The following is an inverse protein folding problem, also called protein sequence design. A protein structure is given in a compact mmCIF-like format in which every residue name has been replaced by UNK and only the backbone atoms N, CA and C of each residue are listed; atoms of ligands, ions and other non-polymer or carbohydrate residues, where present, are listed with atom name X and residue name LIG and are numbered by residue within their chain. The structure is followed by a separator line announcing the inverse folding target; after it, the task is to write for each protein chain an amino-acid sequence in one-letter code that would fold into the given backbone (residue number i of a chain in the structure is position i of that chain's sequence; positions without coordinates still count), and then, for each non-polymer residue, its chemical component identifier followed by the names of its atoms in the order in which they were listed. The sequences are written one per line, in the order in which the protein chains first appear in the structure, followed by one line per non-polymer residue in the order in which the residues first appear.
data_IF_391437970180
#
_entry.id   IF_391437970180
#
_cell.length_a   1.000
_cell.length_b   1.000
_cell.length_c   1.000
_cell.angle_alpha   90.00
_cell.angle_beta   90.00
_cell.angle_gamma   90.00
#
_symmetry.space_group_name_H-M   'P 1'
#
loop_
_entity.id
_entity.type
_entity.pdbx_description
1 polymer ?
#
# COMPACT_ATOMS: atom_id res chain seq x y z
N UNK A 1 4.19 15.46 -51.29
CA UNK A 1 5.02 14.90 -50.56
C UNK A 1 4.81 13.68 -50.71
N UNK A 2 4.66 13.13 -51.36
CA UNK A 2 4.48 11.47 -51.17
C UNK A 2 5.92 10.63 -50.26
N UNK A 3 5.80 9.51 -49.31
CA UNK A 3 6.26 8.22 -49.36
C UNK A 3 5.89 7.58 -48.51
N UNK A 4 5.41 6.55 -48.93
CA UNK A 4 5.03 4.72 -48.09
C UNK A 4 6.94 3.97 -48.33
N UNK A 5 6.66 3.61 -47.56
CA UNK A 5 7.79 2.05 -47.49
C UNK A 5 8.48 2.11 -45.90
N UNK A 6 8.51 0.81 -45.37
CA UNK A 6 8.65 -0.33 -45.73
C UNK A 6 8.06 -1.24 -44.60
N UNK A 7 7.47 -2.48 -43.96
CA UNK A 7 7.80 -3.56 -43.29
C UNK A 7 8.59 -4.57 -43.43
N UNK A 8 9.75 -4.56 -42.59
CA UNK A 8 10.88 -5.32 -42.50
C UNK A 8 10.71 -6.29 -41.25
N UNK A 9 10.78 -7.91 -41.21
CA UNK A 9 10.57 -8.56 -40.32
C UNK A 9 11.93 -9.37 -40.75
N UNK A 10 12.76 -9.75 -39.73
CA UNK A 10 13.65 -11.26 -40.02
C UNK A 10 13.04 -12.24 -39.57
N UNK A 11 12.76 -12.79 -40.42
CA UNK A 11 12.95 -14.74 -40.05
C UNK A 11 14.24 -15.41 -40.10
N UNK A 12 14.17 -15.93 -39.04
CA UNK A 12 14.89 -17.63 -38.56
C UNK A 12 16.51 -17.29 -39.43
N UNK A 13 17.26 -18.47 -38.45
CA UNK A 13 18.35 -19.35 -38.79
C UNK A 13 18.75 -20.17 -37.80
N UNK A 14 18.87 -21.75 -38.63
CA UNK A 14 19.38 -22.75 -37.75
C UNK A 14 20.63 -23.04 -38.12
N UNK A 15 21.23 -23.59 -36.99
CA UNK A 15 22.50 -24.69 -37.26
C UNK A 15 24.18 -24.08 -37.83
N UNK A 16 24.95 -24.19 -37.58
CA UNK A 16 26.05 -24.96 -37.37
C UNK A 16 27.27 -25.38 -36.48
N UNK A 17 27.80 -26.31 -36.37
CA UNK A 17 28.57 -26.85 -35.55
C UNK A 17 30.52 -26.34 -35.52
N UNK A 18 30.63 -26.84 -34.42
CA UNK A 18 31.98 -27.38 -34.16
C UNK A 18 33.22 -26.71 -34.49
N UNK A 19 34.06 -25.63 -33.29
CA UNK A 19 35.74 -25.79 -33.22
C UNK A 19 36.11 -25.92 -32.07
N UNK A 20 37.13 -26.66 -32.06
CA UNK A 20 38.16 -27.66 -30.86
C UNK A 20 38.47 -26.63 -29.90
N UNK A 21 38.58 -28.20 -28.91
CA UNK A 21 39.49 -28.59 -27.95
C UNK A 21 41.38 -27.12 -27.38
N UNK A 22 41.37 -26.75 -26.28
CA UNK A 22 42.19 -27.87 -25.41
C UNK A 22 42.43 -27.34 -24.15
N UNK A 23 42.59 -27.92 -22.91
CA UNK A 23 43.39 -28.24 -21.72
C UNK A 23 43.43 -27.43 -20.71
N UNK A 24 43.75 -27.53 -19.50
CA UNK A 24 43.86 -28.66 -18.76
C UNK A 24 44.01 -28.45 -17.09
N UNK A 25 43.75 -29.34 -15.71
CA UNK A 25 44.14 -29.75 -14.81
C UNK A 25 43.50 -28.63 -13.88
N UNK A 26 43.10 -28.76 -12.42
CA UNK A 26 43.04 -30.27 -11.33
C UNK A 26 42.63 -29.59 -10.33
N UNK A 27 42.13 -31.02 -9.46
CA UNK A 27 41.49 -31.09 -7.69
C UNK A 27 40.07 -30.29 -7.58
N UNK A 28 39.43 -31.73 -6.98
CA UNK A 28 38.90 -31.18 -5.33
C UNK A 28 36.96 -30.47 -5.30
N UNK A 29 36.30 -30.59 -5.98
CA UNK A 29 34.76 -30.85 -5.09
C UNK A 29 34.63 -31.94 -5.92
N UNK A 30 33.67 -32.58 -4.74
CA UNK A 30 32.32 -33.41 -4.57
C UNK A 30 30.99 -32.27 -5.04
N UNK A 31 31.27 -32.10 -5.95
CA UNK A 31 29.75 -31.13 -6.33
C UNK A 31 28.54 -32.25 -7.40
N UNK A 32 27.73 -33.17 -6.27
CA UNK A 32 26.48 -33.39 -7.14
C UNK A 32 26.10 -32.75 -7.91
N UNK A 33 26.32 -33.57 -9.49
CA UNK A 33 25.67 -33.10 -10.38
C UNK A 33 24.34 -33.32 -10.58
N UNK A 34 23.81 -31.55 -10.42
CA UNK A 34 22.57 -31.37 -10.43
C UNK A 34 22.59 -31.23 -11.89
N UNK A 35 21.79 -32.54 -12.61
CA UNK A 35 21.07 -32.29 -13.86
C UNK A 35 20.12 -30.84 -14.17
N UNK A 36 21.14 -29.97 -14.51
CA UNK A 36 20.76 -29.06 -15.26
C UNK A 36 19.95 -28.52 -16.12
N UNK A 37 18.96 -29.47 -17.04
CA UNK A 37 18.40 -29.28 -17.92
C UNK A 37 17.35 -30.37 -18.24
N UNK A 38 16.91 -31.26 -17.05
CA UNK A 38 15.35 -32.05 -17.19
C UNK A 38 14.23 -31.19 -17.69
N UNK A 39 13.27 -31.08 -18.64
CA UNK A 39 12.50 -30.55 -18.54
C UNK A 39 11.45 -30.58 -17.27
N UNK A 40 11.61 -31.84 -17.10
CA UNK A 40 10.46 -32.46 -15.76
C UNK A 40 10.99 -31.59 -14.67
N UNK A 41 12.15 -31.62 -14.36
CA UNK A 41 12.92 -30.74 -13.53
C UNK A 41 12.36 -29.09 -13.28
N UNK A 42 12.27 -28.89 -14.44
CA UNK A 42 11.73 -27.06 -14.31
C UNK A 42 10.37 -27.12 -14.13
N UNK A 43 9.80 -28.10 -14.93
CA UNK A 43 8.59 -28.22 -14.57
C UNK A 43 8.08 -28.46 -13.11
N UNK A 44 8.80 -29.26 -12.36
CA UNK A 44 8.61 -29.34 -10.62
C UNK A 44 8.78 -28.29 -10.31
N UNK A 45 10.30 -27.33 -10.67
CA UNK A 45 10.51 -25.91 -9.95
C UNK A 45 9.19 -24.76 -10.60
N UNK A 46 8.71 -25.10 -11.39
CA UNK A 46 7.48 -24.32 -11.53
C UNK A 46 6.23 -24.45 -10.76
N UNK A 47 6.12 -25.68 -10.68
CA UNK A 47 4.83 -26.14 -9.79
C UNK A 47 4.93 -25.90 -8.15
N UNK A 48 5.93 -25.85 -7.53
CA UNK A 48 6.92 -25.88 -6.56
C UNK A 48 7.10 -23.64 -5.75
N UNK A 49 7.11 -23.65 -7.17
CA UNK A 49 7.19 -21.57 -6.85
C UNK A 49 6.05 -21.07 -6.19
N UNK A 50 6.69 -19.92 -5.66
CA UNK A 50 5.31 -19.06 -4.68
C UNK A 50 4.47 -18.90 -5.75
N UNK A 51 4.30 -18.79 -6.95
CA UNK A 51 3.44 -18.12 -7.48
C UNK A 51 1.90 -18.91 -8.03
N UNK A 52 2.08 -20.12 -7.91
CA UNK A 52 1.32 -21.27 -7.73
C UNK A 52 0.85 -21.76 -6.19
N UNK A 53 1.47 -21.13 -5.03
CA UNK A 53 1.20 -21.55 -3.84
C UNK A 53 -0.52 -20.73 -3.24
N UNK A 54 -0.72 -21.22 -2.44
CA UNK A 54 -2.24 -20.42 -1.68
C UNK A 54 -1.90 -18.77 -1.31
N UNK A 55 -2.57 -18.09 -1.63
CA UNK A 55 -2.65 -16.62 -1.04
C UNK A 55 -1.94 -16.41 0.13
N UNK A 56 -2.63 -17.02 1.25
CA UNK A 56 -2.20 -17.62 2.51
C UNK A 56 -0.89 -17.80 2.53
N UNK A 57 -0.20 -18.60 1.84
CA UNK A 57 1.32 -18.77 1.60
C UNK A 57 2.47 -17.85 1.39
N UNK A 58 1.80 -17.14 0.01
CA UNK A 58 2.13 -15.96 -0.41
C UNK A 58 2.79 -15.06 0.35
N UNK A 59 1.22 -14.68 1.14
CA UNK A 59 1.07 -13.84 2.17
C UNK A 59 1.94 -13.96 3.39
N UNK A 60 2.78 -15.47 4.01
CA UNK A 60 3.25 -15.51 4.83
C UNK A 60 4.92 -15.34 4.58
N UNK A 61 5.10 -15.55 2.92
CA UNK A 61 6.63 -15.30 2.67
C UNK A 61 6.74 -13.86 2.53
N UNK A 62 5.73 -13.08 2.29
CA UNK A 62 6.04 -11.56 1.68
C UNK A 62 5.93 -10.93 3.52
N UNK A 63 5.60 -11.62 4.49
CA UNK A 63 5.53 -11.16 5.60
C UNK A 63 6.83 -11.49 6.30
N UNK A 64 7.00 -12.71 6.15
CA UNK A 64 8.82 -13.06 6.19
C UNK A 64 9.86 -12.38 5.89
N UNK A 65 10.00 -11.58 4.35
CA UNK A 65 10.56 -11.12 3.89
C UNK A 65 10.71 -9.76 4.73
N UNK A 66 9.66 -9.04 4.81
CA UNK A 66 9.42 -7.91 5.82
C UNK A 66 9.79 -7.98 7.15
N UNK A 67 9.49 -9.01 8.18
CA UNK A 67 10.53 -8.81 9.03
C UNK A 67 12.02 -8.48 9.26
N UNK A 68 12.10 -9.43 8.37
CA UNK A 68 14.21 -9.57 7.65
C UNK A 68 14.70 -8.26 7.34
N UNK A 69 13.65 -7.49 6.86
CA UNK A 69 13.92 -6.07 6.24
C UNK A 69 14.04 -4.99 7.65
N UNK A 70 13.23 -5.17 8.86
CA UNK A 70 12.70 -4.04 9.37
C UNK A 70 13.12 -4.65 11.21
N UNK A 71 13.74 -6.10 11.26
CA UNK A 71 14.00 -6.53 12.58
C UNK A 71 15.11 -5.46 12.82
N UNK A 72 15.74 -5.49 14.17
CA UNK A 72 16.64 -5.00 15.12
C UNK A 72 17.72 -6.09 15.08
N UNK A 73 16.94 -7.42 15.32
CA UNK A 73 17.74 -8.32 16.02
C UNK A 73 17.26 -9.97 15.24
N UNK A 74 18.28 -10.96 15.02
CA UNK A 74 17.06 -11.94 14.37
C UNK A 74 15.80 -12.36 15.12
N UNK A 75 14.97 -12.64 14.38
CA UNK A 75 13.88 -13.35 15.46
C UNK A 75 13.06 -12.08 16.18
N UNK A 76 13.15 -10.70 15.49
CA UNK A 76 12.37 -9.75 16.06
C UNK A 76 10.94 -9.68 15.54
N UNK A 77 10.18 -10.03 16.12
CA UNK A 77 8.85 -9.49 15.49
C UNK A 77 7.84 -8.85 16.63
N UNK A 78 8.33 -8.13 17.64
CA UNK A 78 7.64 -7.62 18.41
C UNK A 78 8.14 -6.23 18.05
N UNK A 79 8.83 -5.62 17.84
CA UNK A 79 9.23 -4.65 17.16
C UNK A 79 8.17 -3.34 17.04
N UNK A 80 8.13 -2.19 16.79
CA UNK A 80 7.23 -1.27 16.36
C UNK A 80 7.45 -0.96 15.14
N UNK A 81 8.85 -0.72 14.37
CA UNK A 81 9.36 -0.87 13.07
C UNK A 81 8.37 -1.88 12.62
N UNK A 82 8.88 -3.30 12.94
CA UNK A 82 8.47 -4.49 11.85
C UNK A 82 6.68 -4.72 12.51
N UNK A 83 5.91 -4.05 13.15
CA UNK A 83 4.96 -4.04 13.42
C UNK A 83 4.25 -3.03 12.40
N UNK A 84 4.43 -2.20 12.33
CA UNK A 84 3.82 -0.51 11.37
C UNK A 84 4.28 -1.41 9.77
N UNK A 85 5.44 -1.90 9.57
CA UNK A 85 5.70 -2.45 8.28
C UNK A 85 4.73 -3.87 7.99
N UNK A 86 4.08 -4.61 8.41
CA UNK A 86 3.21 -6.02 8.59
C UNK A 86 2.10 -5.31 8.06
N UNK A 87 1.70 -4.38 9.57
CA UNK A 87 -0.19 -3.74 9.46
C UNK A 87 0.13 -2.83 7.66
N UNK A 88 1.15 -2.15 7.10
CA UNK A 88 1.05 -1.04 5.75
C UNK A 88 1.04 -2.06 4.51
N UNK A 89 1.68 -3.60 4.88
CA UNK A 89 1.89 -4.25 3.66
C UNK A 89 0.58 -5.11 3.90
N UNK A 90 -0.17 -5.65 4.80
CA UNK A 90 -1.26 -6.14 4.82
C UNK A 90 -2.55 -4.98 4.69
N UNK A 91 -2.83 -3.57 4.68
CA UNK A 91 -3.56 -2.54 4.14
C UNK A 91 -3.02 -2.39 3.01
N UNK A 92 -2.01 -2.62 2.08
CA UNK A 92 -2.08 -2.66 0.12
C UNK A 92 -2.54 -3.85 -0.12
N UNK A 93 -2.38 -5.25 0.20
CA UNK A 93 -2.93 -6.10 -0.01
C UNK A 93 -4.00 -5.81 -0.27
N UNK A 94 -5.01 -5.86 0.95
CA UNK A 94 -6.40 -5.98 1.27
C UNK A 94 -6.87 -4.52 0.24
N UNK A 95 -6.58 -3.44 0.13
CA UNK A 95 -6.70 -2.37 -1.14
C UNK A 95 -6.74 -2.50 -2.24
N UNK A 96 -5.97 -3.81 -2.75
CA UNK A 96 -6.41 -4.58 -4.08
C UNK A 96 -7.76 -5.04 -3.98
N UNK A 97 -7.78 -5.74 -3.47
CA UNK A 97 -9.26 -6.58 -3.01
C UNK A 97 -10.49 -5.41 -3.25
N UNK A 98 -10.82 -4.49 -2.52
CA UNK A 98 -11.93 -4.14 -2.29
C UNK A 98 -12.16 -3.17 -3.63
N UNK A 99 -11.35 -3.08 -4.87
CA UNK A 99 -12.40 -2.50 -5.78
C UNK A 99 -12.68 -3.47 -6.65
N UNK A 100 -12.59 -4.51 -6.04
CA UNK A 100 -13.04 -5.89 -7.04
C UNK A 100 -14.03 -6.24 -6.03
N UNK A 101 -14.32 -6.19 -5.47
CA UNK A 101 -15.03 -6.82 -3.82
C UNK A 101 -16.06 -5.67 -3.11
N UNK A 102 -17.12 -4.92 -3.14
CA UNK A 102 -17.66 -4.17 -3.06
C UNK A 102 -17.98 -4.17 -1.24
N UNK A 103 -19.02 -5.36 -1.50
CA UNK A 103 -19.64 -6.09 -0.36
C UNK A 103 -18.68 -6.94 1.10
N UNK A 104 -17.33 -6.67 1.15
CA UNK A 104 -16.87 -7.07 2.74
C UNK A 104 -17.09 -6.18 3.64
N UNK A 105 -17.21 -5.74 4.20
CA UNK A 105 -17.82 -4.49 5.29
C UNK A 105 -16.67 -5.51 6.68
N UNK A 106 -16.85 -6.57 6.85
CA UNK A 106 -16.16 -7.09 8.10
C UNK A 106 -14.24 -6.57 7.76
N UNK A 107 -13.62 -7.45 6.73
CA UNK A 107 -12.66 -6.70 6.55
C UNK A 107 -12.20 -5.40 5.88
N UNK A 108 -13.04 -4.34 5.68
CA UNK A 108 -13.15 -3.14 5.76
C UNK A 108 -12.93 -2.72 7.31
N UNK A 109 -13.73 -3.18 7.74
CA UNK A 109 -13.47 -2.22 9.79
C UNK A 109 -12.41 -3.42 10.20
N UNK A 110 -11.67 -4.32 9.89
CA UNK A 110 -10.57 -4.44 10.28
C UNK A 110 -9.69 -3.21 9.66
N UNK A 111 -9.43 -3.42 8.73
CA UNK A 111 -8.62 -2.85 8.07
C UNK A 111 -8.37 -1.37 8.38
N UNK A 112 -9.76 -0.46 8.75
CA UNK A 112 -9.65 0.66 9.29
C UNK A 112 -8.74 0.64 10.86
N UNK A 113 -9.47 -1.13 11.53
CA UNK A 113 -8.72 -0.67 12.62
C UNK A 113 -7.67 -1.05 12.66
N UNK A 114 -6.69 -1.73 11.99
CA UNK A 114 -5.28 -1.89 11.61
C UNK A 114 -4.94 -0.16 11.23
N UNK A 115 -5.10 0.14 10.49
CA UNK A 115 -4.83 1.29 10.25
C UNK A 115 -4.71 3.00 11.58
N UNK A 116 -5.72 2.48 12.37
CA UNK A 116 -5.46 3.40 13.42
C UNK A 116 -4.68 2.71 14.46
N UNK A 117 -4.64 1.62 14.68
CA UNK A 117 -3.80 1.40 15.17
C UNK A 117 -2.10 1.54 14.93
N UNK A 118 -1.94 1.50 13.64
CA UNK A 118 -0.79 1.95 12.98
C UNK A 118 -0.09 3.46 13.10
N UNK A 119 -1.51 4.46 13.09
CA UNK A 119 -1.35 5.49 13.71
C UNK A 119 -0.76 5.89 14.95
N UNK A 120 -1.88 5.10 15.77
CA UNK A 120 -1.31 5.27 17.30
C UNK A 120 0.21 5.26 17.71
N UNK A 121 0.49 3.98 17.02
CA UNK A 121 1.61 3.36 17.22
C UNK A 121 2.80 4.04 16.38
N UNK A 122 2.62 4.88 15.54
CA UNK A 122 3.96 5.93 14.70
C UNK A 122 3.76 6.76 15.56
N UNK A 123 2.17 7.45 16.37
CA UNK A 123 2.41 8.82 16.96
C UNK A 123 3.17 8.16 18.56
N UNK A 124 3.47 7.33 18.72
CA UNK A 124 4.03 6.59 20.29
C UNK A 124 5.75 6.78 19.54
N UNK A 125 5.74 5.93 18.81
CA UNK A 125 7.38 5.82 17.96
C UNK A 125 7.78 7.71 17.52
N UNK A 126 7.19 8.26 17.67
CA UNK A 126 7.25 9.76 17.13
C UNK A 126 7.79 10.21 18.81
N UNK A 127 7.03 10.36 19.72
CA UNK A 127 7.28 10.82 21.37
C UNK A 127 8.50 9.80 22.00
N UNK A 128 9.01 8.42 21.74
CA UNK A 128 9.83 7.71 22.16
C UNK A 128 11.20 8.12 21.90
N UNK A 129 11.08 7.70 20.14
CA UNK A 129 12.70 7.55 19.25
C UNK A 129 11.92 7.94 17.79
N UNK A 130 12.37 9.57 18.17
CA UNK A 130 12.38 9.77 16.64
C UNK A 130 13.39 9.52 15.36
N UNK A 131 14.48 8.98 15.81
CA UNK A 131 15.11 8.63 14.22
C UNK A 131 14.56 7.39 13.64
N UNK A 132 14.54 6.05 14.82
CA UNK A 132 13.63 4.96 14.09
C UNK A 132 12.33 5.36 13.62
N UNK A 133 11.86 6.56 13.82
CA UNK A 133 10.57 6.78 13.28
C UNK A 133 10.70 7.38 11.90
N UNK A 134 11.68 8.16 11.73
CA UNK A 134 12.14 8.59 10.86
C UNK A 134 12.61 7.88 9.48
N UNK A 135 13.41 6.49 10.13
CA UNK A 135 13.74 5.85 9.00
C UNK A 135 12.87 5.43 8.43
N UNK A 136 11.73 4.64 9.89
CA UNK A 136 10.91 3.55 9.46
C UNK A 136 9.72 4.25 8.38
N UNK A 137 9.67 5.43 8.27
CA UNK A 137 8.73 6.60 7.76
C UNK A 137 9.39 6.57 5.99
N UNK A 138 10.50 6.83 5.83
CA UNK A 138 11.69 6.77 5.21
C UNK A 138 11.12 5.82 4.07
N UNK A 139 11.74 4.58 4.68
CA UNK A 139 12.06 3.10 4.05
C UNK A 139 11.00 2.46 3.69
N UNK A 140 9.44 3.01 4.41
CA UNK A 140 7.95 1.97 3.80
C UNK A 140 7.26 3.61 3.03
N UNK A 141 7.86 4.70 2.85
CA UNK A 141 7.22 5.52 1.70
C UNK A 141 5.98 6.27 2.40
N UNK A 142 5.93 6.17 3.52
CA UNK A 142 4.67 6.84 4.28
C UNK A 142 4.73 8.50 4.44
N UNK A 143 3.41 8.71 4.19
CA UNK A 143 3.36 10.76 4.62
C UNK A 143 3.43 10.92 6.17
N UNK A 144 4.06 11.86 6.39
CA UNK A 144 3.73 12.27 8.09
C UNK A 144 2.78 13.23 8.06
N UNK A 145 2.06 12.32 9.02
CA UNK A 145 0.26 13.22 8.76
C UNK A 145 0.34 13.54 10.22
N UNK A 146 1.48 13.68 11.31
CA UNK A 146 1.06 14.30 12.85
C UNK A 146 2.05 15.86 12.52
N UNK A 147 1.70 16.66 11.15
CA UNK A 147 1.71 17.80 11.12
C UNK A 147 1.24 18.45 12.55
N UNK A 148 1.42 20.12 12.47
CA UNK A 148 1.06 20.76 13.05
C UNK A 148 -0.03 20.90 13.14
N UNK A 149 -1.15 20.38 14.01
CA UNK A 149 -3.07 20.40 14.33
C UNK A 149 -3.28 21.86 14.01
N UNK A 150 -3.46 22.52 13.18
CA UNK A 150 -3.93 23.99 13.15
C UNK A 150 -4.98 23.94 13.87
N UNK A 151 -5.86 24.84 14.79
CA UNK A 151 -7.11 24.85 15.27
C UNK A 151 -7.81 24.32 14.44
N UNK A 152 -8.11 24.87 13.21
CA UNK A 152 -8.79 24.24 11.88
C UNK A 152 -9.11 22.89 11.77
N UNK A 153 -8.04 22.07 12.04
CA UNK A 153 -8.42 20.64 11.48
C UNK A 153 -9.05 19.54 12.71
N UNK A 154 -9.46 20.60 13.92
CA UNK A 154 -10.18 19.65 15.23
C UNK A 154 -11.63 19.80 15.06
N UNK A 155 -11.88 20.61 14.28
CA UNK A 155 -13.47 21.02 14.05
C UNK A 155 -13.76 21.02 12.53
N UNK A 156 -14.31 20.25 12.37
CA UNK A 156 -15.29 20.44 10.68
C UNK A 156 -15.84 22.10 10.92
N UNK A 157 -15.84 22.56 9.97
CA UNK A 157 -15.63 23.77 9.82
C UNK A 157 -17.28 24.02 9.70
N UNK A 158 -17.95 25.21 10.81
CA UNK A 158 -18.38 25.46 11.40
C UNK A 158 -19.09 25.48 12.82
N UNK A 159 -17.99 24.60 13.95
CA UNK A 159 -18.41 25.09 15.34
C UNK A 159 -17.27 25.83 15.98
N UNK A 160 -17.54 26.88 17.25
CA UNK A 160 -16.67 27.21 17.46
C UNK A 160 -16.43 26.81 18.81
N UNK A 161 -15.21 26.83 18.99
CA UNK A 161 -14.48 26.64 20.67
C UNK A 161 -14.97 26.96 21.72
N UNK A 162 -15.22 27.54 22.01
CA UNK A 162 -16.44 28.14 22.96
C UNK A 162 -17.81 28.62 22.96
N UNK A 163 -18.28 27.45 23.73
CA UNK A 163 -19.94 27.91 23.91
C UNK A 163 -20.47 28.14 25.41
N UNK A 164 -20.95 29.43 26.13
CA UNK A 164 -21.28 29.66 26.96
C UNK A 164 -22.55 28.66 26.91
N UNK A 165 -22.87 28.17 28.49
CA UNK A 165 -23.42 27.36 28.43
C UNK A 165 -25.58 27.86 28.60
N UNK A 166 -25.65 28.68 27.57
CA UNK A 166 -27.16 29.25 27.91
C UNK A 166 -27.82 29.54 26.49
N UNK A 167 -27.35 29.62 25.29
CA UNK A 167 -28.01 29.70 24.36
C UNK A 167 -28.85 28.79 23.21
N UNK A 168 -29.99 28.90 23.52
CA UNK A 168 -30.92 28.06 22.59
C UNK A 168 -30.67 27.98 21.16
N UNK A 169 -29.97 29.34 20.71
CA UNK A 169 -29.50 28.95 19.32
C UNK A 169 -28.73 27.93 19.09
N UNK A 170 -27.88 27.28 19.87
CA UNK A 170 -26.83 26.44 20.02
C UNK A 170 -27.42 25.16 20.17
N UNK A 171 -28.58 25.01 20.69
CA UNK A 171 -29.15 23.30 20.98
C UNK A 171 -30.04 23.41 19.33
N UNK A 172 -30.22 24.63 19.14
CA UNK A 172 -31.93 24.49 17.32
C UNK A 172 -29.97 24.19 16.54
N UNK A 173 -29.17 25.20 16.42
CA UNK A 173 -28.19 24.33 15.72
C UNK A 173 -28.34 22.68 16.05
N UNK A 174 -27.64 22.49 16.83
CA UNK A 174 -27.23 20.61 17.29
C UNK A 174 -28.78 19.89 16.74
N UNK A 175 -29.59 20.62 16.83
CA UNK A 175 -30.97 19.88 16.10
C UNK A 175 -31.44 20.03 14.73
N UNK A 176 -31.16 20.96 14.31
CA UNK A 176 -30.83 21.91 12.68
C UNK A 176 -29.62 20.68 12.34
N UNK A 177 -28.63 20.92 12.34
CA UNK A 177 -27.42 20.03 12.01
C UNK A 177 -28.20 18.41 12.05
N UNK A 178 -28.60 17.77 12.70
CA UNK A 178 -29.10 16.55 12.76
C UNK A 178 -30.38 16.29 11.63
N UNK A 179 -31.25 17.05 10.71
CA UNK A 179 -31.87 17.25 10.05
C UNK A 179 -31.43 17.25 8.95
N UNK A 180 -30.58 17.92 8.41
CA UNK A 180 -29.82 18.27 7.36
C UNK A 180 -28.43 17.14 7.05
N UNK A 181 -28.25 17.08 8.18
CA UNK A 181 -26.72 15.50 8.19
C UNK A 181 -27.15 14.03 8.02
N UNK A 182 -28.51 13.87 6.86
CA UNK A 182 -28.86 12.90 6.85
C UNK A 182 -28.01 11.82 6.59
N UNK A 183 -26.67 11.03 7.21
CA UNK A 183 -25.76 10.75 6.46
C UNK A 183 -26.17 9.54 5.73
N UNK A 184 -25.79 10.19 4.28
CA UNK A 184 -25.89 8.69 2.98
C UNK A 184 -25.24 7.49 3.57
N UNK A 185 -26.13 6.24 3.43
CA UNK A 185 -25.39 4.80 3.37
C UNK A 185 -24.69 4.89 2.57
N UNK A 186 -23.66 4.97 2.80
CA UNK A 186 -22.27 5.22 2.07
C UNK A 186 -21.05 4.00 2.41
N UNK A 187 -20.75 3.48 1.47
CA UNK A 187 -19.68 1.77 2.18
C UNK A 187 -19.21 2.67 3.29
N UNK A 188 -18.31 1.90 4.31
CA UNK A 188 -17.13 2.24 4.38
C UNK A 188 -16.05 2.60 4.40
N UNK A 189 -15.59 1.65 3.39
CA UNK A 189 -14.38 2.19 2.53
C UNK A 189 -14.34 3.24 1.83
N UNK A 190 -16.19 3.93 1.37
CA UNK A 190 -16.00 5.47 0.51
C UNK A 190 -15.56 5.91 1.60
N UNK A 191 -15.58 6.15 2.85
CA UNK A 191 -15.43 6.97 3.98
C UNK A 191 -13.56 7.06 4.45
N UNK A 192 -13.35 6.03 4.41
CA UNK A 192 -11.92 5.42 4.93
C UNK A 192 -10.78 5.24 4.03
N UNK A 193 -10.81 4.94 2.37
CA UNK A 193 -10.00 5.25 1.69
C UNK A 193 -9.41 6.53 1.33
N UNK A 194 -10.32 7.96 0.99
CA UNK A 194 -9.28 8.82 1.09
C UNK A 194 -8.33 9.31 2.47
N UNK A 195 -8.52 8.84 3.42
CA UNK A 195 -8.06 9.29 4.83
C UNK A 195 -6.68 8.24 4.36
N UNK A 196 -6.62 6.86 4.40
CA UNK A 196 -5.93 5.62 3.61
C UNK A 196 -4.97 5.97 2.69
N UNK A 197 -5.44 6.89 1.12
CA UNK A 197 -4.67 7.23 0.43
C UNK A 197 -3.49 8.61 1.02
N UNK A 198 -4.34 9.52 1.31
CA UNK A 198 -3.25 10.52 2.06
C UNK A 198 -2.07 10.09 2.91
N UNK A 199 -2.39 8.93 3.51
CA UNK A 199 -1.33 8.27 4.51
C UNK A 199 -0.18 7.48 3.65
N UNK A 200 -0.81 7.11 2.76
CA UNK A 200 -0.19 6.16 1.74
C UNK A 200 0.04 6.56 0.49
N UNK A 201 0.68 7.26 0.00
CA UNK A 201 1.28 7.69 -1.42
C UNK A 201 1.60 6.47 -2.11
N UNK A 202 1.84 5.42 -1.88
CA UNK A 202 2.08 4.44 -2.63
C UNK A 202 0.86 3.37 -2.82
N UNK A 203 0.00 3.90 -2.86
CA UNK A 203 -1.75 3.17 -3.04
C UNK A 203 -1.57 3.78 -4.66
N UNK A 204 -2.44 2.30 -5.39
CA UNK A 204 -3.13 2.96 -6.60
C UNK A 204 -3.79 3.69 -6.33
N UNK A 205 -3.74 4.93 -7.11
CA UNK A 205 -5.14 6.28 -7.38
C UNK A 205 -6.44 5.56 -8.00
N UNK A 206 -7.69 5.62 -7.40
CA UNK A 206 -8.76 5.57 -7.82
C UNK A 206 -9.25 5.55 -9.54
N UNK A 207 -9.34 4.35 -10.34
CA UNK A 207 -9.62 4.14 -11.49
C UNK A 207 -10.09 5.65 -12.21
N UNK A 208 -9.56 6.25 -13.17
CA UNK A 208 -9.77 7.88 -13.46
C UNK A 208 -11.31 8.64 -13.68
N UNK A 209 -12.59 7.62 -13.68
CA UNK A 209 -13.84 8.03 -13.39
C UNK A 209 -14.17 8.38 -11.88
N UNK A 210 -13.52 9.07 -11.10
CA UNK A 210 -14.02 9.66 -10.18
C UNK A 210 -13.32 10.84 -10.01
N UNK A 211 -12.44 11.52 -10.36
CA UNK A 211 -11.37 12.81 -10.65
C UNK A 211 -12.33 13.91 -11.72
N UNK A 212 -13.71 13.54 -11.52
CA UNK A 212 -14.73 14.38 -12.34
C UNK A 212 -15.39 15.12 -11.35
N UNK A 213 -15.01 15.92 -10.35
CA UNK A 213 -15.75 16.85 -8.92
C UNK A 213 -14.28 18.03 -8.36
N UNK A 214 -13.61 17.67 -9.15
CA UNK A 214 -12.32 18.65 -8.60
C UNK A 214 -13.19 20.69 -8.84
N UNK A 215 -14.02 21.02 -7.75
CA UNK A 215 -14.49 21.97 -7.87
C UNK A 215 -13.24 23.37 -7.45
N UNK A 216 -13.05 23.92 -8.47
CA UNK A 216 -11.84 24.82 -8.66
C UNK A 216 -12.21 25.68 -7.08
N UNK A 217 -12.35 26.84 -6.93
CA UNK A 217 -12.06 28.01 -6.13
C UNK A 217 -13.23 29.09 -6.81
N UNK A 218 -14.75 28.78 -6.25
CA UNK A 218 -15.61 29.72 -6.99
C UNK A 218 -14.92 31.25 -7.42
N UNK A 219 -14.43 31.38 -8.16
CA UNK A 219 -14.38 32.83 -8.54
C UNK A 219 -15.23 33.70 -8.36
N UNK A 220 -15.39 35.01 -6.97
CA UNK A 220 -16.41 35.48 -6.67
C UNK A 220 -16.18 36.69 -7.58
N UNK A 221 -16.26 36.78 -9.21
CA UNK A 221 -15.67 37.68 -9.92
C UNK A 221 -17.28 38.62 -9.45
N UNK A 222 -16.83 39.79 -8.43
CA UNK A 222 -17.79 40.50 -7.97
C UNK A 222 -17.24 41.92 -9.51
N UNK A 223 -18.09 42.30 -10.37
CA UNK A 223 -17.69 43.31 -11.07
C UNK A 223 -19.77 43.40 -11.92
#
# INVERSE_FOLDING_TARGET
MAWMSTVSQPSLNATTSEDASRASSSADASTSGSDMGSPRGDLIQQYLALHNESHKKQFTSHKNDIIKQFQRHPGDVGSPEVTVAIWTHFLREQTKHFDQVPKHNAVMRHCEFIANKRRKLLAWMRRDQFASYAMCIQKLGLADVFGQQTLADRYRVGIPHKIEDKDEGTRRRRFAFHRQYVQKKTSQWKRFRPQLMYEDPLLPPPPAAATAGAVGPRSTALE
#
